data_IF_143461609577
#
_entry.id   IF_143461609577
#
_cell.length_a   1.000
_cell.length_b   1.000
_cell.length_c   1.000
_cell.angle_alpha   90.00
_cell.angle_beta   90.00
_cell.angle_gamma   90.00
#
_symmetry.space_group_name_H-M   'P 1'
#
loop_
_entity.id
_entity.type
_entity.pdbx_description
1 polymer ?
#
# COMPACT_ATOMS: atom_id res chain seq x y z
N UNK A 1 4.53 -10.50 26.43
CA UNK A 1 5.96 -10.73 25.82
C UNK A 1 5.68 -11.91 24.60
N UNK A 2 6.24 -11.53 23.72
CA UNK A 2 6.02 -12.44 22.57
C UNK A 2 7.77 -13.00 22.17
N UNK A 3 8.44 -14.14 22.21
CA UNK A 3 9.77 -14.08 21.61
C UNK A 3 9.99 -15.39 20.16
N UNK A 4 10.32 -14.21 19.54
CA UNK A 4 11.01 -15.31 18.19
C UNK A 4 12.45 -15.80 18.09
N UNK A 5 12.93 -16.93 18.11
CA UNK A 5 14.19 -17.35 18.27
C UNK A 5 14.29 -18.37 17.09
N UNK A 6 15.55 -18.60 16.53
CA UNK A 6 16.53 -19.34 15.97
C UNK A 6 15.57 -19.22 14.32
N UNK A 7 15.38 -17.25 14.06
CA UNK A 7 14.62 -17.39 12.80
C UNK A 7 16.05 -16.98 12.06
N UNK A 8 16.55 -17.03 10.54
CA UNK A 8 16.85 -16.50 9.35
C UNK A 8 16.25 -14.94 9.36
N UNK A 9 16.73 -14.06 9.85
CA UNK A 9 15.90 -12.35 9.81
C UNK A 9 16.36 -11.70 9.11
N UNK A 10 15.26 -10.92 8.45
CA UNK A 10 16.38 -10.01 7.32
C UNK A 10 15.18 -8.88 7.59
N UNK A 11 15.66 -8.34 8.01
CA UNK A 11 15.36 -6.69 8.83
C UNK A 11 14.74 -6.11 8.22
N UNK A 12 15.26 -5.62 6.76
CA UNK A 12 15.21 -4.60 5.89
C UNK A 12 15.76 -2.71 5.94
N UNK A 13 16.79 -3.26 7.03
CA UNK A 13 17.50 -2.21 7.71
C UNK A 13 19.01 -2.21 6.92
N UNK A 14 19.56 -3.49 6.46
CA UNK A 14 20.83 -4.21 6.16
C UNK A 14 22.01 -4.88 6.55
N UNK A 15 20.88 -4.81 8.03
CA UNK A 15 21.61 -5.51 8.94
C UNK A 15 20.50 -7.30 9.25
N UNK A 16 21.22 -7.92 8.62
CA UNK A 16 20.49 -9.39 8.76
C UNK A 16 21.25 -10.47 10.09
N UNK A 17 20.53 -11.39 10.26
CA UNK A 17 21.01 -12.25 11.08
C UNK A 17 20.37 -13.50 10.86
N UNK A 18 21.58 -14.63 10.70
CA UNK A 18 21.69 -15.90 9.87
C UNK A 18 20.51 -17.16 10.89
N UNK A 19 21.16 -16.60 12.17
CA UNK A 19 20.31 -17.31 13.20
C UNK A 19 19.80 -16.41 14.84
N UNK A 20 18.71 -15.55 14.74
CA UNK A 20 18.44 -14.62 15.32
C UNK A 20 17.29 -14.43 16.11
N UNK A 21 16.84 -13.85 17.31
CA UNK A 21 15.39 -13.96 17.69
C UNK A 21 14.88 -12.40 17.79
N UNK A 22 13.70 -12.10 17.90
CA UNK A 22 12.93 -11.11 18.13
C UNK A 22 12.02 -10.99 19.74
N UNK A 23 12.25 -9.72 20.08
CA UNK A 23 11.27 -9.72 21.05
C UNK A 23 10.37 -9.18 21.14
N UNK A 24 9.14 -9.06 21.39
CA UNK A 24 7.99 -7.94 21.11
C UNK A 24 7.22 -8.16 22.61
N UNK A 25 7.15 -6.93 23.00
CA UNK A 25 6.35 -6.59 24.44
C UNK A 25 5.70 -5.55 23.95
N UNK A 26 4.37 -5.22 24.53
CA UNK A 26 3.18 -4.44 24.25
C UNK A 26 2.97 -4.22 22.58
N UNK A 27 3.31 -4.92 21.76
CA UNK A 27 3.03 -4.46 19.79
C UNK A 27 4.08 -4.56 19.76
N UNK A 28 5.07 -3.59 20.74
CA UNK A 28 6.67 -3.15 20.02
C UNK A 28 7.30 -4.62 19.95
N UNK A 29 8.41 -4.15 18.73
CA UNK A 29 9.71 -4.83 19.04
C UNK A 29 10.61 -4.26 20.00
N UNK A 30 11.15 -5.08 21.40
CA UNK A 30 12.18 -4.24 21.98
C UNK A 30 13.19 -5.11 21.81
N UNK A 31 13.89 -6.00 21.33
CA UNK A 31 15.21 -6.76 21.24
C UNK A 31 15.01 -7.44 19.97
N UNK A 32 15.94 -7.08 19.26
CA UNK A 32 16.83 -7.99 18.41
C UNK A 32 17.99 -8.67 17.74
N UNK A 33 18.53 -9.49 17.53
CA UNK A 33 19.73 -9.59 17.72
C UNK A 33 20.38 -11.59 17.07
N UNK A 34 21.09 -11.33 17.44
CA UNK A 34 21.81 -12.90 16.97
C UNK A 34 21.68 -13.55 18.12
N UNK A 35 20.80 -15.12 18.04
CA UNK A 35 20.50 -16.09 18.97
C UNK A 35 22.03 -16.46 20.22
N UNK A 36 23.28 -15.83 20.01
CA UNK A 36 23.99 -16.29 21.26
C UNK A 36 23.65 -15.11 22.20
N UNK A 37 23.08 -13.99 22.14
CA UNK A 37 22.83 -12.72 22.47
C UNK A 37 21.43 -12.45 23.15
N UNK A 38 20.80 -13.84 23.02
CA UNK A 38 19.38 -13.80 23.43
C UNK A 38 19.30 -13.53 24.65
N UNK A 39 18.71 -13.31 25.14
CA UNK A 39 18.51 -13.58 26.98
C UNK A 39 17.30 -14.74 27.39
N UNK A 40 17.76 -15.30 28.21
CA UNK A 40 16.28 -16.37 28.61
C UNK A 40 15.23 -16.18 28.52
N UNK A 41 14.50 -17.59 28.15
CA UNK A 41 13.77 -17.01 27.49
C UNK A 41 12.24 -19.00 27.93
N UNK A 42 13.26 -19.46 28.23
CA UNK A 42 12.99 -21.08 28.77
C UNK A 42 11.63 -20.65 29.91
N UNK A 43 11.45 -19.30 30.19
CA UNK A 43 9.86 -19.35 31.70
C UNK A 43 8.83 -18.81 30.88
N UNK A 44 9.04 -18.31 29.62
CA UNK A 44 8.29 -17.10 28.71
C UNK A 44 7.04 -18.33 27.93
N UNK A 45 6.05 -17.82 28.24
CA UNK A 45 4.80 -18.36 27.71
C UNK A 45 4.40 -18.58 26.12
N UNK A 46 4.98 -17.29 25.66
CA UNK A 46 5.27 -17.05 24.08
C UNK A 46 6.37 -17.51 23.51
N UNK A 47 6.74 -18.18 22.98
CA UNK A 47 8.00 -19.00 22.47
C UNK A 47 7.76 -19.17 21.17
N UNK A 48 7.98 -18.90 19.90
CA UNK A 48 8.33 -18.96 18.57
C UNK A 48 9.34 -19.56 18.28
N UNK A 49 9.98 -20.84 18.28
CA UNK A 49 10.78 -21.35 17.46
C UNK A 49 10.77 -21.42 15.93
N UNK A 50 11.60 -20.55 15.07
CA UNK A 50 11.49 -20.81 13.72
C UNK A 50 12.26 -21.73 13.25
N UNK A 51 13.11 -22.36 13.85
CA UNK A 51 13.30 -23.24 13.09
C UNK A 51 14.17 -22.88 11.67
N UNK A 52 15.14 -22.07 11.52
CA UNK A 52 16.17 -21.38 10.54
C UNK A 52 14.87 -20.77 9.53
N UNK A 53 14.29 -20.73 9.91
CA UNK A 53 12.95 -20.20 8.79
C UNK A 53 13.28 -18.84 8.58
N UNK A 54 12.66 -18.20 7.45
CA UNK A 54 12.65 -16.53 6.79
C UNK A 54 11.70 -15.91 8.13
N UNK A 55 12.29 -15.24 8.71
CA UNK A 55 11.53 -13.80 9.28
C UNK A 55 11.86 -12.97 9.15
N UNK A 56 10.32 -11.84 9.08
CA UNK A 56 11.11 -10.63 7.99
C UNK A 56 9.55 -9.43 8.51
N UNK A 57 9.70 -8.68 8.22
CA UNK A 57 8.31 -7.68 8.13
C UNK A 57 7.57 -7.91 8.21
N UNK A 58 6.53 -7.64 8.47
CA UNK A 58 5.16 -7.81 8.10
C UNK A 58 4.90 -7.40 6.12
N UNK A 59 4.22 -7.91 5.24
CA UNK A 59 4.24 -7.65 4.15
C UNK A 59 2.99 -6.75 3.92
N UNK A 60 3.37 -5.60 3.20
CA UNK A 60 2.65 -4.26 3.22
C UNK A 60 2.09 -4.16 1.58
N UNK A 61 0.58 -3.89 1.59
CA UNK A 61 -0.43 -3.81 0.16
C UNK A 61 0.13 -2.30 0.29
N UNK A 62 0.42 -1.47 -1.04
CA UNK A 62 0.55 0.11 -1.29
C UNK A 62 -1.03 0.88 -1.66
N UNK A 63 -1.42 -0.65 -2.35
CA UNK A 63 -2.49 0.36 -3.34
C UNK A 63 -3.75 -0.56 -3.07
N UNK A 64 -4.84 -0.66 -2.83
CA UNK A 64 -6.31 -1.62 -3.14
C UNK A 64 -7.26 -1.12 -2.62
N UNK A 65 -8.23 -1.67 -2.85
CA UNK A 65 -9.53 -1.48 -1.98
C UNK A 65 -10.44 -2.95 -1.55
N UNK A 66 -9.34 -3.71 -1.03
CA UNK A 66 -9.71 -4.53 -0.26
C UNK A 66 -10.90 -4.04 0.97
N UNK A 67 -11.42 -5.10 0.85
CA UNK A 67 -12.91 -4.47 2.19
C UNK A 67 -14.08 -3.38 1.57
N UNK A 68 -13.37 -2.67 0.28
CA UNK A 68 -14.58 -1.56 -0.16
C UNK A 68 -15.22 -2.40 -1.34
N UNK A 69 -14.57 -3.30 -2.19
CA UNK A 69 -15.03 -4.47 -3.15
C UNK A 69 -15.01 -5.62 -2.54
N UNK A 70 -16.00 -6.35 -2.02
CA UNK A 70 -15.84 -7.51 -1.34
C UNK A 70 -15.76 -8.62 -2.08
N UNK A 71 -15.13 -9.53 -1.83
CA UNK A 71 -15.34 -10.85 -2.51
C UNK A 71 -16.52 -11.30 -2.70
N UNK A 72 -17.16 -11.87 -3.59
CA UNK A 72 -18.50 -12.87 -4.11
C UNK A 72 -19.48 -11.68 -3.84
N UNK A 73 -19.70 -10.79 -3.57
CA UNK A 73 -20.94 -9.59 -3.54
C UNK A 73 -21.59 -9.42 -4.47
N UNK A 74 -21.60 -9.19 -5.85
CA UNK A 74 -21.49 -8.28 -6.96
C UNK A 74 -21.41 -6.87 -6.12
N UNK A 75 -22.94 -6.32 -7.42
CA UNK A 75 -22.96 -4.63 -7.27
C UNK A 75 -23.32 -4.11 -5.38
N UNK A 76 -24.08 -4.70 -5.05
CA UNK A 76 -24.29 -4.59 -3.64
C UNK A 76 -22.67 -4.60 -2.52
N UNK A 77 -21.91 -5.24 -2.79
CA UNK A 77 -20.62 -5.69 -2.44
C UNK A 77 -19.67 -4.35 -2.91
N UNK A 78 -19.62 -3.50 -3.38
CA UNK A 78 -18.95 -3.14 -4.41
C UNK A 78 -19.33 -1.37 -4.51
N UNK A 79 -18.30 -1.06 -3.40
CA UNK A 79 -18.43 0.43 -2.86
C UNK A 79 -16.65 1.22 -3.39
N UNK A 80 -16.42 0.69 -4.57
CA UNK A 80 -14.87 1.25 -4.63
C UNK A 80 -15.20 2.46 -5.53
N UNK A 81 -16.43 2.75 -6.26
CA UNK A 81 -16.66 4.24 -6.71
C UNK A 81 -17.49 4.99 -6.88
N UNK A 82 -17.15 6.22 -6.47
CA UNK A 82 -18.92 6.73 -7.11
C UNK A 82 -18.96 7.32 -8.30
N UNK A 83 -19.72 6.77 -8.97
CA UNK A 83 -19.92 6.36 -10.76
C UNK A 83 -21.03 8.12 -10.82
N UNK A 84 -21.40 8.89 -9.96
CA UNK A 84 -22.19 9.63 -10.27
C UNK A 84 -21.81 11.23 -10.40
N UNK A 85 -20.84 11.38 -9.71
CA UNK A 85 -20.28 12.63 -9.18
C UNK A 85 -18.30 12.94 -9.66
N UNK A 86 -17.82 13.23 -10.33
CA UNK A 86 -16.68 13.78 -11.10
C UNK A 86 -15.91 14.01 -9.90
N UNK A 87 -16.18 14.34 -8.17
CA UNK A 87 -14.94 15.20 -7.78
C UNK A 87 -15.77 14.98 -5.98
N UNK A 88 -15.15 14.41 -5.29
CA UNK A 88 -15.83 13.69 -4.14
C UNK A 88 -14.74 13.75 -3.09
N UNK A 89 -14.02 14.71 -3.34
CA UNK A 89 -12.70 14.70 -2.06
C UNK A 89 -13.58 14.48 -0.58
N UNK A 90 -14.35 14.32 -0.06
CA UNK A 90 -14.71 14.02 1.06
C UNK A 90 -15.62 12.89 1.37
N UNK A 91 -15.31 11.79 0.50
CA UNK A 91 -15.51 10.70 0.68
C UNK A 91 -14.57 9.95 1.38
N UNK A 92 -14.23 9.20 2.31
CA UNK A 92 -13.40 8.08 2.90
C UNK A 92 -13.54 6.49 2.78
N UNK A 93 -12.81 6.28 2.68
CA UNK A 93 -12.37 4.81 2.22
C UNK A 93 -12.69 3.72 3.98
N UNK A 94 -12.62 4.49 4.80
CA UNK A 94 -13.01 3.90 6.36
C UNK A 94 -13.91 3.91 6.42
N UNK A 95 -15.01 3.90 6.21
CA UNK A 95 -16.67 4.64 5.66
C UNK A 95 -17.09 3.43 5.00
N UNK A 96 -16.48 3.14 4.34
CA UNK A 96 -16.94 1.75 3.37
C UNK A 96 -15.91 0.17 3.87
N UNK A 97 -15.14 0.30 4.00
CA UNK A 97 -14.39 -0.76 4.47
C UNK A 97 -14.92 -2.00 5.29
N UNK A 98 -15.17 -3.05 4.90
CA UNK A 98 -16.22 -4.41 5.56
C UNK A 98 -14.80 -5.17 6.31
N UNK A 99 -14.60 -5.30 7.47
CA UNK A 99 -13.33 -5.81 8.03
C UNK A 99 -13.68 -7.64 7.97
N UNK A 100 -14.79 -7.79 7.64
CA UNK A 100 -15.20 -9.53 7.65
C UNK A 100 -15.20 -9.46 6.15
N UNK A 101 -14.61 -9.29 5.26
CA UNK A 101 -14.48 -9.83 3.58
C UNK A 101 -13.15 -10.52 4.16
N UNK A 102 -13.37 -11.57 2.94
CA UNK A 102 -12.53 -12.83 3.20
C UNK A 102 -11.20 -12.49 2.79
N UNK A 103 -11.09 -11.17 2.01
CA UNK A 103 -9.96 -10.94 1.18
C UNK A 103 -8.79 -10.43 2.57
N UNK A 104 -9.21 -10.17 3.63
CA UNK A 104 -8.37 -10.29 5.35
C UNK A 104 -7.57 -10.84 5.35
N UNK A 105 -8.34 -12.63 5.40
CA UNK A 105 -8.03 -13.80 5.93
C UNK A 105 -7.14 -14.11 5.25
N UNK A 106 -7.49 -13.97 3.69
CA UNK A 106 -5.93 -14.40 2.37
C UNK A 106 -5.17 -13.39 2.75
N UNK A 107 -5.36 -12.23 3.20
CA UNK A 107 -3.89 -11.36 3.23
C UNK A 107 -2.72 -12.02 4.30
N UNK A 108 -3.87 -12.18 5.53
CA UNK A 108 -3.13 -12.85 6.52
C UNK A 108 -2.17 -14.08 6.32
N UNK A 109 -3.15 -14.89 5.36
CA UNK A 109 -2.09 -16.29 4.93
C UNK A 109 -1.16 -16.01 4.09
N UNK A 110 -0.90 -15.03 3.55
CA UNK A 110 0.05 -14.70 2.43
C UNK A 110 1.44 -13.73 3.50
N UNK A 111 0.91 -13.56 4.92
CA UNK A 111 2.04 -12.43 5.75
C UNK A 111 1.82 -11.00 5.13
N UNK A 112 0.60 -10.92 4.84
CA UNK A 112 0.37 -9.23 4.36
C UNK A 112 0.07 -8.36 5.96
N UNK A 113 0.44 -8.07 6.45
CA UNK A 113 0.05 -7.28 7.82
C UNK A 113 -0.23 -5.95 7.75
N UNK A 114 -0.55 -5.03 6.87
CA UNK A 114 -0.81 -3.68 6.63
C UNK A 114 -1.15 -3.39 4.87
N UNK A 115 -2.12 -2.37 4.62
CA UNK A 115 -2.75 -2.36 3.41
C UNK A 115 -3.29 -0.87 3.58
N UNK A 116 -3.04 -0.11 2.71
CA UNK A 116 -3.41 1.53 1.90
C UNK A 116 -4.46 1.22 1.32
N UNK A 117 -5.75 1.38 1.87
CA UNK A 117 -7.07 0.96 0.77
C UNK A 117 -7.90 2.17 0.36
N UNK A 118 -8.20 2.80 -0.65
CA UNK A 118 -9.09 3.52 -0.71
C UNK A 118 -10.26 3.82 -1.86
N UNK A 119 -10.94 4.22 -2.12
CA UNK A 119 -11.77 4.59 -3.47
C UNK A 119 -10.94 4.34 -4.65
N UNK A 120 -11.40 3.36 -5.93
CA UNK A 120 -11.46 3.30 -7.45
C UNK A 120 -10.65 4.83 -7.75
N UNK A 121 -11.00 4.61 -9.06
CA UNK A 121 -10.40 5.14 -10.17
C UNK A 121 -11.38 6.06 -11.01
N UNK A 122 -13.19 5.54 -11.10
CA UNK A 122 -13.81 6.38 -12.01
C UNK A 122 -14.21 7.34 -11.85
N UNK A 123 -13.44 8.23 -10.46
CA UNK A 123 -13.49 9.60 -10.25
C UNK A 123 -12.33 10.42 -10.73
N UNK A 124 -12.60 11.80 -11.26
CA UNK A 124 -10.74 13.00 -11.31
C UNK A 124 -10.70 12.87 -10.22
N UNK A 125 -11.52 13.07 -8.67
CA UNK A 125 -11.17 13.03 -7.30
C UNK A 125 -12.04 11.97 -6.85
N UNK A 126 -11.54 10.74 -6.24
CA UNK A 126 -12.46 9.75 -5.65
C UNK A 126 -12.66 9.57 -4.10
N UNK A 127 -11.75 10.41 -3.40
CA UNK A 127 -11.61 10.57 -1.97
C UNK A 127 -10.36 10.05 -1.00
N UNK A 128 -10.53 9.85 0.02
CA UNK A 128 -9.27 9.66 0.79
C UNK A 128 -9.15 8.16 1.21
N UNK A 129 -7.72 7.83 0.89
CA UNK A 129 -7.51 6.94 1.38
C UNK A 129 -7.06 6.57 2.91
N UNK A 130 -7.06 5.22 3.74
CA UNK A 130 -6.74 4.61 5.14
C UNK A 130 -5.43 3.46 5.09
N UNK A 131 -4.69 3.70 6.01
CA UNK A 131 -3.45 2.66 5.80
C UNK A 131 -4.04 2.14 7.31
N UNK A 132 -4.00 0.44 6.82
CA UNK A 132 -5.07 -0.09 8.37
C UNK A 132 -4.15 -1.48 8.54
N UNK A 133 -3.97 -1.68 9.64
CA UNK A 133 -3.51 -3.29 9.72
C UNK A 133 -4.55 -4.11 9.24
N UNK A 134 -4.26 -5.01 8.82
CA UNK A 134 -5.05 -6.56 7.90
C UNK A 134 -5.69 -6.93 8.79
N UNK A 135 -5.86 -7.13 10.46
CA UNK A 135 -6.62 -7.88 11.19
C UNK A 135 -7.30 -7.00 12.40
N UNK A 136 -8.88 -7.03 12.49
CA UNK A 136 -9.32 -6.87 12.93
C UNK A 136 -10.80 -7.26 12.54
N UNK A 137 -12.17 -6.70 13.81
CA UNK A 137 -13.56 -6.83 13.25
C UNK A 137 -14.19 -5.35 13.21
N UNK A 138 -13.74 -4.65 13.85
CA UNK A 138 -13.53 -3.10 13.61
C UNK A 138 -12.83 -2.23 12.93
N UNK A 139 -13.24 -1.48 12.40
CA UNK A 139 -11.87 -0.21 10.86
C UNK A 139 -11.02 0.29 12.46
N UNK A 140 -12.19 1.10 12.90
CA UNK A 140 -11.81 2.00 13.69
C UNK A 140 -10.09 1.46 14.54
N UNK A 141 -10.34 0.14 15.03
CA UNK A 141 -9.06 -0.17 15.41
C UNK A 141 -8.15 -0.87 14.77
N UNK A 142 -8.18 -0.87 13.61
CA UNK A 142 -7.25 -1.05 12.56
C UNK A 142 -6.70 0.17 12.05
N UNK A 143 -7.11 1.56 12.13
CA UNK A 143 -6.26 2.42 11.50
C UNK A 143 -5.25 2.80 12.10
N UNK A 144 -4.09 2.38 11.20
CA UNK A 144 -2.83 3.16 11.61
C UNK A 144 -2.89 4.93 11.07
N UNK A 145 -3.32 5.19 9.95
CA UNK A 145 -3.20 7.02 9.40
C UNK A 145 -4.62 6.69 8.60
N UNK A 146 -5.06 8.30 9.17
CA UNK A 146 -6.30 8.50 8.19
C UNK A 146 -6.27 9.77 8.72
N UNK A 147 -6.83 10.35 7.50
CA UNK A 147 -6.78 10.10 6.32
C UNK A 147 -5.13 10.18 6.06
N UNK A 148 -5.02 8.96 4.82
CA UNK A 148 -3.43 8.62 4.28
C UNK A 148 -2.78 9.32 3.23
N UNK A 149 -4.08 9.29 2.21
CA UNK A 149 -4.07 10.25 0.86
C UNK A 149 -5.29 10.78 0.52
N UNK A 150 -5.07 11.52 -0.77
CA UNK A 150 -5.71 11.42 -1.95
C UNK A 150 -6.38 11.26 -3.46
N UNK A 151 -7.44 10.29 -3.17
CA UNK A 151 -7.44 9.64 -4.60
C UNK A 151 -7.59 10.79 -6.00
N UNK A 152 -6.80 10.75 -7.14
CA UNK A 152 -6.96 11.73 -7.93
C UNK A 152 -6.66 10.32 -9.41
N UNK A 153 -7.12 10.42 -9.93
CA UNK A 153 -7.29 9.05 -11.77
C UNK A 153 -7.37 10.89 -12.79
N UNK A 154 -6.54 10.31 -13.66
CA UNK A 154 -6.02 10.38 -15.23
C UNK A 154 -6.48 9.35 -16.17
N UNK A 155 -6.81 9.70 -17.60
CA UNK A 155 -6.56 8.90 -18.36
C UNK A 155 -7.97 8.23 -18.54
N UNK A 156 -8.02 6.71 -18.98
CA UNK A 156 -8.95 6.02 -19.05
C UNK A 156 -10.51 5.84 -18.44
N UNK A 157 -10.20 5.26 -17.42
CA UNK A 157 -10.98 5.00 -16.39
C UNK A 157 -12.08 6.58 -16.35
N UNK A 158 -12.26 7.78 -15.89
CA UNK A 158 -12.55 8.75 -15.62
C UNK A 158 -13.24 9.33 -16.69
N UNK A 159 -12.27 9.27 -18.17
CA UNK A 159 -13.23 9.44 -19.37
C UNK A 159 -14.31 8.12 -19.47
N UNK A 160 -14.18 7.37 -19.55
CA UNK A 160 -14.85 6.15 -19.90
C UNK A 160 -16.14 6.47 -18.85
N UNK A 161 -15.82 6.52 -17.86
CA UNK A 161 -17.22 6.56 -16.78
C UNK A 161 -18.52 7.71 -17.13
N UNK A 162 -17.51 8.95 -17.49
CA UNK A 162 -18.42 10.31 -17.44
C UNK A 162 -19.30 10.57 -18.58
N UNK A 163 -18.16 10.12 -20.22
CA UNK A 163 -19.17 9.89 -21.16
C UNK A 163 -19.60 9.64 -21.57
N UNK A 164 -20.11 7.82 -21.28
CA UNK A 164 -20.55 7.25 -21.60
C UNK A 164 -22.32 7.56 -20.95
N UNK A 165 -21.77 8.47 -20.06
CA UNK A 165 -23.68 9.03 -19.18
C UNK A 165 -23.89 10.65 -19.76
N UNK A 166 -23.10 11.14 -20.90
CA UNK A 166 -23.47 12.41 -21.41
C UNK A 166 -23.03 13.15 -20.38
N UNK A 167 -21.61 13.24 -19.03
CA UNK A 167 -21.32 14.50 -18.30
C UNK A 167 -19.88 14.28 -18.59
N UNK A 168 -19.29 15.68 -18.33
CA UNK A 168 -17.95 15.70 -18.26
C UNK A 168 -17.34 14.91 -16.78
N UNK A 169 -15.85 14.31 -17.07
CA UNK A 169 -14.94 14.67 -18.07
C UNK A 169 -15.28 13.51 -19.44
N UNK A 170 -15.09 13.83 -20.40
CA UNK A 170 -15.14 13.17 -21.76
C UNK A 170 -13.84 13.36 -22.60
N UNK A 171 -12.93 13.85 -22.10
CA UNK A 171 -11.82 14.13 -22.55
C UNK A 171 -10.41 14.31 -20.95
N UNK A 172 -9.00 14.31 -21.36
CA UNK A 172 -7.88 13.72 -21.05
C UNK A 172 -7.63 15.56 -20.78
N UNK A 173 -8.13 16.35 -21.45
CA UNK A 173 -8.00 18.03 -21.43
C UNK A 173 -9.17 18.65 -20.10
N UNK A 174 -10.49 18.07 -20.24
CA UNK A 174 -11.68 17.95 -19.37
C UNK A 174 -11.01 17.37 -17.68
N UNK A 175 -10.61 16.20 -17.87
CA UNK A 175 -10.01 15.79 -16.08
C UNK A 175 -9.08 16.71 -15.70
N UNK A 176 -7.95 16.80 -16.18
CA UNK A 176 -6.99 17.72 -15.93
C UNK A 176 -7.50 19.43 -15.81
N UNK A 177 -8.49 19.67 -16.74
CA UNK A 177 -9.22 21.29 -16.11
C UNK A 177 -9.77 20.90 -14.71
N UNK A 178 -10.57 19.74 -14.91
CA UNK A 178 -11.53 19.64 -13.21
C UNK A 178 -10.85 19.98 -11.90
N UNK A 179 -9.22 19.22 -12.26
CA UNK A 179 -8.55 18.77 -11.18
C UNK A 179 -7.52 20.34 -10.69
N UNK A 180 -7.45 20.88 -11.90
CA UNK A 180 -7.10 22.04 -11.60
C UNK A 180 -7.88 23.35 -10.92
N UNK A 181 -9.50 23.28 -11.22
CA UNK A 181 -10.31 24.05 -10.91
C UNK A 181 -10.49 23.88 -9.43
N UNK A 182 -10.52 22.40 -8.70
CA UNK A 182 -10.80 21.92 -7.33
C UNK A 182 -9.65 22.35 -6.61
N UNK A 183 -8.23 22.32 -6.88
CA UNK A 183 -7.05 22.61 -6.33
C UNK A 183 -6.64 24.21 -6.16
N UNK A 184 -7.23 25.12 -7.37
CA UNK A 184 -7.45 26.50 -7.42
C UNK A 184 -8.71 26.68 -5.95
N UNK A 185 -9.21 26.47 -6.62
CA UNK A 185 -10.54 26.62 -4.96
C UNK A 185 -10.37 26.73 -4.02
N UNK A 186 -9.48 25.13 -3.39
CA UNK A 186 -9.11 24.48 -2.45
C UNK A 186 -7.66 25.70 -1.80
N UNK A 187 -7.13 25.99 -2.77
CA UNK A 187 -6.04 27.10 -2.19
C UNK A 187 -6.60 28.62 -1.97
N UNK A 188 -7.45 28.62 -2.56
CA UNK A 188 -8.16 29.64 -2.32
C UNK A 188 -8.86 29.86 -1.22
N UNK A 189 -9.66 28.93 -1.05
CA UNK A 189 -10.38 28.54 0.23
C UNK A 189 -9.39 28.86 1.66
N UNK A 190 -8.55 27.82 1.58
CA UNK A 190 -7.27 27.55 2.39
C UNK A 190 -6.94 29.30 2.61
N UNK A 191 -6.38 30.15 1.76
CA UNK A 191 -5.95 31.36 1.89
C UNK A 191 -7.30 32.04 2.81
N UNK A 192 -8.44 31.86 2.09
CA UNK A 192 -8.95 32.62 3.20
C UNK A 192 -9.45 32.24 4.84
N UNK A 193 -9.60 30.83 5.13
CA UNK A 193 -9.88 30.68 5.93
C UNK A 193 -8.62 31.05 6.80
N UNK A 194 -7.05 31.03 6.69
CA UNK A 194 -6.14 31.38 7.33
C UNK A 194 -6.33 32.71 7.99
N UNK A 195 -6.82 33.82 7.31
CA UNK A 195 -7.37 34.89 7.37
C UNK A 195 -8.47 35.25 8.06
N UNK A 196 -9.82 34.33 8.65
CA UNK A 196 -10.84 34.31 9.00
C UNK A 196 -11.73 34.96 8.02
N UNK A 197 -11.69 34.64 6.59
CA UNK A 197 -12.75 35.42 5.75
C UNK A 197 -13.50 34.62 4.98
N UNK A 198 -13.72 33.39 5.54
CA UNK A 198 -15.21 32.83 5.10
C UNK A 198 -15.72 31.59 5.93
N UNK A 199 -16.49 31.43 5.98
CA UNK A 199 -17.58 29.77 6.21
C UNK A 199 -16.65 28.86 6.28
N UNK A 200 -17.05 27.44 6.96
CA UNK A 200 -16.43 26.24 6.75
C UNK A 200 -17.07 25.99 5.74
N UNK A 201 -16.15 25.31 4.64
CA UNK A 201 -16.67 24.12 3.66
C UNK A 201 -16.18 23.01 3.86
N UNK A 202 -17.16 22.25 4.14
CA UNK A 202 -16.41 20.69 4.20
C UNK A 202 -15.89 20.04 3.18
N UNK A 203 -16.29 20.60 1.52
CA UNK A 203 -15.63 19.77 0.93
C UNK A 203 -14.02 20.46 0.77
N UNK A 204 -13.63 21.73 1.11
CA UNK A 204 -12.28 22.39 1.11
C UNK A 204 -11.66 21.81 1.91
N UNK A 205 -12.21 21.69 3.29
CA UNK A 205 -11.55 21.19 4.35
C UNK A 205 -10.62 19.75 4.06
N UNK A 206 -11.19 18.77 3.39
CA UNK A 206 -11.04 17.77 2.72
C UNK A 206 -9.35 17.75 2.19
N UNK A 207 -8.82 18.96 1.40
CA UNK A 207 -7.80 19.58 1.05
C UNK A 207 -6.86 20.12 1.78
N UNK A 208 -7.03 20.88 3.24
CA UNK A 208 -6.13 21.28 3.81
C UNK A 208 -5.16 20.07 4.13
N UNK A 209 -5.17 19.08 4.70
CA UNK A 209 -3.90 17.65 4.55
C UNK A 209 -3.41 17.49 3.43
N UNK A 210 -3.56 17.65 2.38
CA UNK A 210 -2.83 17.87 0.81
C UNK A 210 -1.97 18.90 0.25
N UNK A 211 -3.12 20.26 0.48
CA UNK A 211 -2.39 21.42 1.02
C UNK A 211 -1.20 21.54 1.54
N UNK A 212 -1.27 21.15 2.61
CA UNK A 212 -0.09 20.78 3.89
C UNK A 212 1.27 20.61 3.79
N UNK A 213 0.95 19.37 2.94
CA UNK A 213 1.88 18.35 2.71
C UNK A 213 1.91 17.47 4.10
N UNK A 214 0.83 17.11 3.96
CA UNK A 214 0.58 16.19 5.04
C UNK A 214 0.51 14.64 4.71
N UNK A 215 -0.40 14.66 3.64
CA UNK A 215 -0.68 13.69 2.90
C UNK A 215 -0.53 13.42 1.54
N UNK A 216 0.19 12.82 0.41
CA UNK A 216 0.13 13.00 -0.73
C UNK A 216 -1.46 12.91 -1.93
N UNK A 217 -1.46 13.34 -3.02
CA UNK A 217 -2.08 12.34 -4.12
C UNK A 217 -1.66 11.19 -3.98
N UNK A 218 -2.42 10.24 -4.14
CA UNK A 218 -2.30 9.09 -4.55
C UNK A 218 -2.97 9.29 -6.73
N UNK A 219 -2.04 9.01 -7.39
CA UNK A 219 -2.39 9.37 -8.86
C UNK A 219 -2.53 8.25 -9.99
N UNK A 220 -3.95 7.82 -10.06
CA UNK A 220 -3.97 6.54 -11.04
C UNK A 220 -3.80 6.81 -12.58
N UNK A 221 -2.51 6.41 -12.99
CA UNK A 221 -1.80 6.74 -14.08
C UNK A 221 -1.34 5.71 -14.61
N UNK A 222 -1.52 5.35 -16.14
CA UNK A 222 -0.92 3.86 -16.72
C UNK A 222 0.10 4.85 -17.70
N UNK A 223 -0.54 5.62 -18.88
CA UNK A 223 0.36 5.93 -20.17
C UNK A 223 0.97 7.23 -19.54
N UNK A 224 2.13 7.07 -20.27
CA UNK A 224 3.37 8.07 -19.99
C UNK A 224 2.59 9.51 -20.15
N UNK A 225 1.96 10.22 -21.01
CA UNK A 225 1.10 11.34 -21.15
C UNK A 225 0.28 11.95 -19.69
N UNK A 226 -0.33 10.36 -19.59
CA UNK A 226 -1.38 11.20 -18.11
C UNK A 226 0.17 10.85 -16.97
N UNK A 227 0.55 10.48 -16.93
CA UNK A 227 1.88 10.36 -15.75
C UNK A 227 2.48 11.83 -15.66
N UNK A 228 2.82 12.51 -17.32
CA UNK A 228 3.34 13.54 -17.39
C UNK A 228 1.90 14.69 -16.92
N UNK A 229 1.40 14.61 -17.16
CA UNK A 229 -0.09 15.38 -17.07
C UNK A 229 -0.16 15.58 -15.21
N UNK A 230 -0.54 14.24 -14.95
CA UNK A 230 0.04 14.49 -13.22
C UNK A 230 1.32 15.14 -12.67
N UNK A 231 2.29 14.66 -13.04
CA UNK A 231 3.61 15.38 -12.56
C UNK A 231 3.89 17.07 -12.81
N UNK A 232 3.21 17.21 -13.76
CA UNK A 232 2.73 18.73 -14.24
C UNK A 232 1.61 19.46 -13.30
N UNK A 233 1.05 18.78 -12.87
CA UNK A 233 -0.54 19.77 -12.31
C UNK A 233 0.34 19.62 -10.95
N UNK A 234 0.56 18.81 -9.99
CA UNK A 234 1.69 18.07 -8.71
C UNK A 234 2.42 19.58 -8.35
N UNK A 235 3.59 19.62 -9.71
CA UNK A 235 4.34 20.48 -9.98
C UNK A 235 3.90 21.98 -9.33
N UNK A 236 2.98 22.47 -10.51
CA UNK A 236 2.29 23.75 -10.42
C UNK A 236 1.65 23.97 -9.11
N UNK A 237 0.94 23.21 -7.97
CA UNK A 237 0.51 23.77 -6.72
C UNK A 237 1.46 22.97 -5.67
N UNK A 238 2.63 22.41 -5.78
CA UNK A 238 3.29 22.12 -5.07
C UNK A 238 2.92 21.01 -4.28
N UNK A 239 2.52 20.36 -4.85
CA UNK A 239 1.93 18.51 -3.89
C UNK A 239 3.31 17.69 -3.83
N UNK A 240 3.04 16.69 -3.10
CA UNK A 240 3.47 15.53 -2.87
C UNK A 240 2.45 14.84 -3.58
N UNK A 241 3.36 13.63 -4.21
CA UNK A 241 2.41 12.86 -4.68
C UNK A 241 2.92 11.27 -5.30
N UNK A 242 1.98 10.26 -5.13
CA UNK A 242 2.60 9.00 -5.41
C UNK A 242 1.95 8.57 -7.13
N UNK A 243 2.42 7.75 -8.07
CA UNK A 243 2.28 7.55 -9.71
C UNK A 243 1.90 6.10 -9.27
N UNK A 244 0.87 5.59 -9.06
CA UNK A 244 -0.06 4.36 -9.28
C UNK A 244 -0.16 3.61 -10.70
N UNK A 245 0.18 2.58 -10.06
CA UNK A 245 -0.02 1.31 -11.40
C UNK A 245 1.57 1.76 -12.46
N UNK A 246 1.51 3.21 -12.65
CA UNK A 246 2.83 3.68 -13.78
C UNK A 246 3.23 2.88 -14.75
N UNK A 247 2.36 2.31 -15.56
CA UNK A 247 2.02 0.70 -16.29
C UNK A 247 3.11 1.65 -17.37
N UNK A 248 3.17 2.40 -18.14
CA UNK A 248 4.22 3.22 -19.19
C UNK A 248 5.32 4.03 -18.98
N UNK A 249 5.48 3.65 -17.30
CA UNK A 249 6.86 4.28 -16.50
C UNK A 249 8.06 4.32 -17.32
N UNK A 250 8.54 3.19 -17.44
CA UNK A 250 9.55 2.43 -17.91
C UNK A 250 10.00 3.09 -19.60
N UNK A 251 9.24 3.78 -20.20
CA UNK A 251 9.42 4.52 -20.76
C UNK A 251 9.30 6.64 -20.97
N UNK A 252 9.48 6.47 -19.67
CA UNK A 252 9.45 8.11 -19.39
C UNK A 252 10.64 8.22 -17.87
N UNK A 253 11.23 7.09 -17.82
CA UNK A 253 11.98 6.90 -16.98
C UNK A 253 12.76 8.49 -16.14
N UNK A 254 13.17 9.15 -16.97
CA UNK A 254 14.29 10.48 -16.48
C UNK A 254 13.14 11.53 -16.03
N UNK A 255 11.94 11.81 -16.61
CA UNK A 255 10.89 12.98 -15.86
C UNK A 255 10.68 12.42 -14.76
N UNK A 256 10.14 10.57 -14.47
CA UNK A 256 9.97 10.31 -13.42
C UNK A 256 10.86 10.55 -12.07
N UNK A 257 11.89 10.41 -12.50
CA UNK A 257 13.14 10.73 -11.59
C UNK A 257 13.33 11.78 -11.55
N UNK A 258 13.22 12.89 -12.28
CA UNK A 258 13.55 14.55 -12.02
C UNK A 258 12.20 15.00 -11.34
N UNK A 259 10.72 14.15 -11.21
CA UNK A 259 9.82 14.83 -10.38
C UNK A 259 10.18 14.20 -8.90
N UNK A 260 11.10 13.12 -8.62
CA UNK A 260 10.78 13.16 -7.42
C UNK A 260 9.85 11.89 -6.91
N UNK A 261 8.88 11.72 -7.36
CA UNK A 261 8.06 11.25 -6.96
C UNK A 261 8.05 9.80 -7.03
N UNK A 262 7.59 8.82 -5.97
CA UNK A 262 7.45 7.44 -6.34
C UNK A 262 6.59 6.75 -6.86
N UNK A 263 6.79 5.30 -7.59
CA UNK A 263 6.29 4.58 -8.55
C UNK A 263 5.17 3.56 -6.97
N UNK A 264 3.94 3.00 -7.19
CA UNK A 264 3.42 2.01 -7.08
C UNK A 264 3.08 1.09 -8.05
N UNK A 265 4.08 0.26 -8.22
CA UNK A 265 4.02 -0.20 -10.29
C UNK A 265 3.01 -1.89 -10.12
N UNK A 266 1.84 -1.43 -10.69
CA UNK A 266 1.33 -3.00 -10.66
C UNK A 266 -0.17 -2.54 -10.83
N UNK A 267 -1.33 -3.80 -11.13
CA UNK A 267 -1.16 -4.59 -11.12
C UNK A 267 -0.57 -5.64 -12.37
N UNK A 268 0.30 -6.12 -12.27
CA UNK A 268 1.10 -6.21 -13.64
C UNK A 268 0.19 -7.89 -14.04
N UNK A 269 0.05 -8.77 -12.67
CA UNK A 269 -0.64 -10.23 -13.01
C UNK A 269 -2.51 -9.77 -13.36
N UNK A 270 -2.59 -9.16 -14.48
CA UNK A 270 -3.83 -8.64 -15.02
C UNK A 270 -3.91 -8.64 -16.94
N UNK A 271 -4.97 -8.94 -17.35
CA UNK A 271 -5.06 -8.60 -18.69
C UNK A 271 -4.84 -7.60 -19.42
N UNK A 272 -4.26 -7.49 -20.01
CA UNK A 272 -4.37 -6.05 -20.95
C UNK A 272 -5.18 -5.81 -22.13
N UNK A 273 -6.33 -5.61 -21.11
CA UNK A 273 -7.98 -5.29 -21.50
C UNK A 273 -8.26 -3.84 -21.81
N UNK A 274 -7.49 -2.72 -21.66
CA UNK A 274 -7.62 -1.53 -22.24
C UNK A 274 -6.18 -1.30 -22.67
N UNK A 275 -6.81 0.67 -23.44
CA UNK A 275 -5.48 0.91 -24.16
C UNK A 275 -4.14 1.54 -23.30
N UNK A 276 -4.60 1.87 -22.06
CA UNK A 276 -4.30 2.49 -21.27
C UNK A 276 -2.78 1.05 -20.49
N UNK A 277 -3.27 0.20 -20.25
CA UNK A 277 -2.07 -1.04 -20.10
C UNK A 277 -1.93 -1.93 -21.09
N UNK A 278 -2.02 -1.71 -22.69
CA UNK A 278 -1.20 -2.39 -23.75
C UNK A 278 0.27 -1.84 -23.47
N UNK A 279 0.89 -1.24 -23.14
CA UNK A 279 2.67 -1.78 -22.32
C UNK A 279 2.86 -2.26 -20.94
N UNK A 280 1.61 -2.36 -20.61
CA UNK A 280 1.88 -2.90 -19.22
C UNK A 280 3.05 -3.95 -19.07
N UNK A 281 3.82 -4.09 -18.21
CA UNK A 281 5.16 -5.04 -18.41
C UNK A 281 5.83 -5.04 -17.10
N UNK A 282 6.20 -6.45 -16.53
CA UNK A 282 6.99 -7.01 -15.22
C UNK A 282 8.08 -6.25 -14.93
N UNK A 283 8.95 -5.71 -16.17
CA UNK A 283 10.35 -5.13 -16.24
C UNK A 283 10.18 -3.54 -15.89
N UNK A 284 9.12 -3.04 -15.94
CA UNK A 284 8.83 -1.44 -14.99
C UNK A 284 9.14 -1.75 -14.09
N UNK A 285 9.32 -2.29 -13.01
CA UNK A 285 9.58 -1.82 -11.20
C UNK A 285 10.89 -1.76 -11.57
N UNK A 286 11.54 -2.77 -12.22
CA UNK A 286 13.05 -3.16 -12.27
C UNK A 286 13.96 -1.70 -13.19
N UNK A 287 13.16 -1.46 -14.36
CA UNK A 287 13.81 -0.42 -14.74
C UNK A 287 13.41 1.37 -14.14
N UNK A 288 12.53 1.52 -13.70
CA UNK A 288 12.48 2.24 -12.10
C UNK A 288 13.28 2.46 -11.26
N UNK A 289 13.48 0.87 -10.60
CA UNK A 289 14.16 0.91 -9.33
C UNK A 289 15.64 1.29 -9.84
N UNK A 290 16.51 0.62 -10.89
CA UNK A 290 17.79 0.84 -11.45
C UNK A 290 18.01 2.30 -11.75
N UNK A 291 16.85 2.80 -12.08
CA UNK A 291 17.23 5.04 -12.39
C UNK A 291 16.96 5.38 -10.62
N UNK A 292 16.61 4.52 -9.84
CA UNK A 292 17.24 5.33 -8.75
C UNK A 292 15.76 5.81 -8.02
N UNK A 293 14.45 5.39 -8.53
CA UNK A 293 13.24 5.60 -8.28
C UNK A 293 12.58 4.92 -7.09
N UNK A 294 12.12 5.15 -6.24
CA UNK A 294 12.01 4.22 -4.88
C UNK A 294 9.97 3.55 -5.65
N UNK A 295 10.14 2.25 -5.86
CA UNK A 295 9.26 1.25 -5.83
C UNK A 295 8.56 0.71 -5.13
N UNK A 296 7.20 0.70 -4.64
CA UNK A 296 6.33 -0.37 -4.83
C UNK A 296 5.77 -0.93 -5.55
N UNK A 297 5.83 -2.77 -5.16
CA UNK A 297 4.37 -3.51 -6.09
C UNK A 297 3.30 -3.16 -5.49
N UNK A 298 2.31 -3.23 -6.64
CA UNK A 298 0.84 -3.58 -5.79
C UNK A 298 -0.13 -4.82 -6.64
N UNK A 299 -0.69 -5.24 -5.88
CA UNK A 299 -2.30 -6.36 -6.45
C UNK A 299 -3.17 -5.24 -7.36
N UNK A 300 -3.25 -4.27 -6.38
CA UNK A 300 -4.95 -3.23 -7.01
C UNK A 300 -5.71 -4.10 -6.38
N UNK A 301 -5.63 -5.00 -5.63
CA UNK A 301 -7.11 -6.02 -5.07
C UNK A 301 -8.27 -5.16 -5.35
N UNK A 302 -9.31 -5.74 -5.77
CA UNK A 302 -9.00 -7.18 -6.21
C UNK A 302 -8.93 -7.29 -8.04
N UNK A 303 -8.31 -6.65 -8.33
CA UNK A 303 -7.56 -7.03 -9.82
C UNK A 303 -6.38 -8.02 -9.63
N UNK A 304 -5.78 -8.48 -9.27
CA UNK A 304 -4.99 -9.30 -8.65
C UNK A 304 -5.50 -9.02 -7.24
N UNK A 305 -5.80 -10.80 -6.73
CA UNK A 305 -6.13 -11.15 -5.76
C UNK A 305 -5.01 -11.01 -4.36
N UNK A 306 -5.39 -10.26 -3.51
CA UNK A 306 -4.02 -9.58 -2.66
C UNK A 306 -3.18 -10.26 -2.10
N UNK A 307 -3.35 -11.93 -2.14
CA UNK A 307 -2.57 -12.94 -1.52
C UNK A 307 -1.66 -13.19 -1.99
N UNK A 308 -1.10 -12.73 -3.55
CA UNK A 308 -0.06 -13.14 -4.93
C UNK A 308 0.85 -11.59 -4.88
N UNK A 309 0.63 -10.62 -3.78
CA UNK A 309 1.10 -9.98 -3.61
C UNK A 309 2.91 -9.90 -3.83
N UNK A 310 3.58 -11.19 -2.69
CA UNK A 310 4.54 -11.52 -3.05
C UNK A 310 4.94 -12.24 -4.13
N UNK A 311 3.92 -13.29 -4.94
CA UNK A 311 4.42 -13.73 -6.00
C UNK A 311 4.34 -11.97 -7.31
N UNK A 312 3.76 -11.64 -7.17
CA UNK A 312 3.78 -10.21 -7.81
C UNK A 312 5.42 -9.70 -8.24
N UNK A 313 6.16 -9.47 -7.08
CA UNK A 313 6.74 -9.24 -6.35
C UNK A 313 8.49 -9.64 -6.93
N UNK A 314 7.86 -11.27 -7.16
CA UNK A 314 8.80 -12.67 -7.85
C UNK A 314 8.56 -12.23 -9.18
N UNK A 315 7.22 -12.10 -9.87
CA UNK A 315 7.46 -11.53 -11.19
C UNK A 315 8.62 -10.70 -11.44
N UNK A 316 8.50 -9.40 -10.99
CA UNK A 316 9.39 -7.96 -11.24
C UNK A 316 10.95 -8.68 -11.17
N UNK A 317 10.68 -9.41 -10.02
CA UNK A 317 12.66 -9.75 -10.15
C UNK A 317 12.81 -10.86 -11.07
N UNK A 318 12.07 -12.08 -11.35
CA UNK A 318 12.12 -12.90 -12.94
C UNK A 318 12.60 -12.36 -13.90
N UNK A 319 12.00 -10.37 -14.25
CA UNK A 319 12.08 -9.44 -15.27
C UNK A 319 12.84 -8.63 -14.76
N UNK A 320 14.07 -8.26 -13.72
CA UNK A 320 15.14 -7.24 -13.74
C UNK A 320 15.01 -6.76 -12.46
N UNK A 321 14.11 -6.83 -11.76
CA UNK A 321 14.58 -6.11 -9.81
C UNK A 321 15.45 -6.80 -9.38
N UNK A 322 16.33 -6.01 -8.79
CA UNK A 322 17.24 -7.00 -7.67
C UNK A 322 16.11 -7.55 -6.78
N UNK A 323 16.95 -9.30 -6.19
CA UNK A 323 16.06 -9.60 -5.87
C UNK A 323 15.88 -9.11 -3.88
N UNK A 324 17.01 -8.55 -3.57
CA UNK A 324 16.30 -7.57 -2.44
C UNK A 324 15.79 -6.32 -2.44
N UNK A 325 15.63 -6.00 -3.89
CA UNK A 325 14.23 -4.63 -4.02
C UNK A 325 12.95 -5.39 -4.15
N UNK A 326 12.95 -6.76 -4.58
CA UNK A 326 11.64 -7.37 -4.82
C UNK A 326 11.24 -7.61 -3.34
N UNK A 327 11.60 -7.79 -2.31
CA UNK A 327 11.67 -7.80 -0.96
C UNK A 327 11.14 -6.83 -0.36
N UNK A 328 12.06 -5.38 -0.72
CA UNK A 328 12.03 -4.16 -0.02
C UNK A 328 10.94 -3.18 -0.77
N UNK A 329 10.24 -3.80 -1.90
CA UNK A 329 9.28 -3.19 -2.81
C UNK A 329 7.68 -3.91 -2.35
N UNK A 330 7.85 -4.53 -1.51
CA UNK A 330 6.55 -5.04 -0.32
C UNK A 330 6.77 -4.79 0.63
N UNK A 331 7.94 -4.37 1.51
CA UNK A 331 7.92 -3.97 2.41
C UNK A 331 8.08 -2.51 3.03
N UNK A 332 9.59 -2.19 3.35
CA UNK A 332 9.88 -0.36 3.44
C UNK A 332 9.21 0.40 2.71
N UNK A 333 9.64 -0.01 1.35
CA UNK A 333 9.48 0.88 0.38
C UNK A 333 8.10 1.62 0.52
N UNK A 334 7.03 0.40 0.88
CA UNK A 334 5.39 0.78 0.79
C UNK A 334 5.16 1.76 1.97
N UNK A 335 6.11 1.04 3.36
CA UNK A 335 5.84 1.83 4.43
C UNK A 335 6.39 3.91 3.97
N UNK A 336 7.46 3.55 3.62
CA UNK A 336 8.00 4.73 3.57
C UNK A 336 6.85 5.99 2.22
N UNK A 337 6.48 5.29 1.21
CA UNK A 337 5.75 5.56 0.34
C UNK A 337 4.47 6.42 0.76
N UNK A 338 3.88 5.21 2.00
CA UNK A 338 2.65 5.57 2.67
C UNK A 338 2.79 6.47 3.87
N UNK A 339 3.77 6.87 4.28
CA UNK A 339 4.55 7.59 5.37
C UNK A 339 3.92 7.09 6.69
N UNK A 340 4.59 5.46 6.69
CA UNK A 340 4.24 4.98 8.04
C UNK A 340 5.42 4.22 8.25
N UNK A 341 6.58 4.33 7.51
CA UNK A 341 7.85 4.00 8.38
C UNK A 341 8.68 3.79 9.60
N UNK A 342 8.06 4.43 9.98
CA UNK A 342 8.33 5.12 11.49
C UNK A 342 7.58 4.04 12.48
N UNK A 343 6.32 3.30 12.12
CA UNK A 343 5.51 1.75 12.43
C UNK A 343 6.02 1.40 12.13
N UNK A 344 6.15 0.94 10.24
CA UNK A 344 5.91 -0.90 10.25
C UNK A 344 7.20 -0.75 9.09
N UNK A 345 7.38 -1.91 8.27
CA UNK A 345 8.18 -2.14 7.35
C UNK A 345 9.57 -2.50 7.64
N UNK A 346 10.30 -2.07 8.10
CA UNK A 346 11.40 -3.09 8.97
C UNK A 346 11.34 -3.78 10.11
N UNK A 347 12.19 -4.45 10.74
CA UNK A 347 12.07 -4.91 11.86
C UNK A 347 13.57 -3.76 12.72
N UNK A 348 12.99 -3.22 13.40
CA UNK A 348 13.95 -2.20 14.16
C UNK A 348 13.36 -1.96 15.83
N UNK A 349 13.83 -2.20 16.42
CA UNK A 349 13.83 -1.51 17.92
C UNK A 349 12.63 -0.68 18.26
N UNK A 350 11.07 -0.42 18.64
CA UNK A 350 10.70 0.56 18.51
C UNK A 350 9.25 0.49 17.94
N UNK A 351 9.43 -0.08 16.67
CA UNK A 351 8.64 -0.45 15.77
C UNK A 351 7.63 -1.06 15.99
N UNK A 352 6.40 -1.17 15.21
CA UNK A 352 5.12 -2.18 15.49
C UNK A 352 5.74 -3.46 15.53
N UNK A 353 5.45 -4.76 16.13
CA UNK A 353 5.90 -6.16 15.87
C UNK A 353 5.09 -7.04 15.25
N UNK A 354 4.88 -6.24 14.06
CA UNK A 354 4.65 -6.56 12.20
C UNK A 354 5.66 -7.66 11.97
N UNK A 355 5.28 -8.81 12.02
CA UNK A 355 6.45 -9.85 11.63
C UNK A 355 5.90 -11.69 10.55
N UNK A 356 6.47 -12.09 9.67
CA UNK A 356 5.72 -12.77 8.95
C UNK A 356 6.84 -13.81 8.74
N UNK A 357 6.98 -14.95 8.93
CA UNK A 357 7.68 -16.20 9.38
C UNK A 357 7.12 -17.50 7.88
N UNK A 358 8.13 -17.31 7.26
CA UNK A 358 7.89 -18.28 6.04
C UNK A 358 9.30 -19.57 5.65
N UNK A 359 8.35 -20.48 5.24
CA UNK A 359 9.18 -21.36 4.89
C UNK A 359 10.39 -21.47 3.70
N UNK A 360 10.27 -19.96 3.36
CA UNK A 360 11.52 -20.10 1.69
C UNK A 360 11.51 -18.49 1.53
N UNK A 361 11.84 -18.04 0.35
CA UNK A 361 11.53 -16.96 -0.31
C UNK A 361 10.20 -16.81 -0.48
N UNK A 362 9.16 -15.64 0.21
CA UNK A 362 7.86 -15.42 -0.23
C UNK A 362 7.47 -14.87 -1.77
N UNK A 363 8.51 -14.62 -2.57
CA UNK A 363 8.22 -14.40 -3.75
C UNK A 363 8.60 -15.83 -4.90
N UNK A 364 8.63 -16.57 -3.71
CA UNK A 364 8.74 -18.17 -4.75
C UNK A 364 7.54 -19.07 -4.77
N UNK A 365 6.73 -19.49 -5.45
CA UNK A 365 5.05 -19.85 -5.35
C UNK A 365 5.29 -20.76 -4.37
N UNK A 366 6.15 -22.04 -4.09
CA UNK A 366 5.88 -22.74 -3.24
C UNK A 366 6.39 -22.53 -1.75
N UNK A 367 6.70 -21.20 -1.46
CA UNK A 367 6.55 -20.66 -0.53
C UNK A 367 5.15 -19.90 0.06
N UNK A 368 5.24 -20.69 1.77
CA UNK A 368 3.86 -19.87 1.98
C UNK A 368 4.20 -19.63 3.76
N UNK A 369 3.04 -18.57 4.06
CA UNK A 369 3.75 -18.25 5.41
C UNK A 369 3.23 -19.24 6.54
N UNK A 370 4.37 -19.49 7.45
CA UNK A 370 4.09 -20.10 8.55
C UNK A 370 3.47 -19.67 9.88
N UNK A 371 3.38 -18.36 9.70
CA UNK A 371 2.95 -17.26 11.02
C UNK A 371 3.14 -16.06 10.57
N UNK A 372 1.96 -15.26 11.01
CA UNK A 372 1.84 -13.84 10.35
C UNK A 372 1.03 -13.15 11.94
N UNK A 373 1.81 -12.19 12.37
CA UNK A 373 1.91 -11.37 13.73
C UNK A 373 1.99 -10.19 13.24
N UNK A 374 0.84 -9.54 13.90
CA UNK A 374 0.44 -7.99 13.97
C UNK A 374 0.62 -7.86 15.30
N UNK A 375 1.41 -6.57 15.94
CA UNK A 375 1.59 -6.01 16.88
C UNK A 375 1.86 -6.88 17.94
N UNK A 376 2.54 -7.56 17.95
CA UNK A 376 2.91 -8.90 18.51
C UNK A 376 2.11 -9.88 18.88
N UNK A 377 0.82 -9.68 18.46
CA UNK A 377 -0.27 -10.86 18.57
C UNK A 377 -0.22 -11.97 17.51
N UNK A 378 0.07 -12.70 17.57
CA UNK A 378 -0.28 -14.20 16.49
C UNK A 378 -1.32 -13.90 15.87
N UNK A 379 -1.87 -13.81 14.36
CA UNK A 379 -3.48 -13.89 13.63
C UNK A 379 -3.60 -14.78 12.72
N UNK A 380 -2.33 -15.31 12.76
CA UNK A 380 -2.14 -16.60 11.22
C UNK A 380 -0.84 -17.62 11.40
N UNK A 381 -1.78 -19.08 11.77
CA UNK A 381 -0.32 -19.83 11.95
C UNK A 381 -0.85 -21.11 10.97
N UNK A 382 -0.38 -21.19 10.21
CA UNK A 382 0.10 -22.88 8.97
C UNK A 382 -0.12 -23.59 10.49
N UNK A 383 -0.90 -25.08 9.81
CA UNK A 383 -1.01 -26.38 10.72
C UNK A 383 0.70 -27.24 11.01
N UNK A 384 1.54 -26.42 9.83
CA UNK A 384 2.76 -27.08 10.21
C UNK A 384 3.58 -26.81 11.52
N UNK A 385 3.06 -25.28 11.84
CA UNK A 385 3.68 -24.54 13.09
C UNK A 385 3.15 -24.90 14.69
N UNK A 386 1.55 -25.26 14.73
CA UNK A 386 0.76 -25.41 15.26
C UNK A 386 1.18 -26.16 16.75
N UNK A 387 1.46 -27.49 16.39
CA UNK A 387 1.90 -28.20 17.14
C UNK A 387 3.16 -27.69 18.32
N UNK A 388 3.62 -26.35 18.07
CA UNK A 388 4.77 -25.84 18.71
C UNK A 388 4.08 -24.56 19.77
N UNK A 389 3.45 -24.08 19.09
CA UNK A 389 2.61 -23.13 20.40
C UNK A 389 2.19 -23.69 21.25
N UNK A 390 2.81 -23.67 22.45
CA UNK A 390 1.92 -24.17 23.69
C UNK A 390 0.70 -23.55 23.60
N UNK A 391 -0.79 -23.98 23.76
CA UNK A 391 -1.86 -23.06 23.74
C UNK A 391 -2.27 -23.52 25.24
N UNK A 392 -2.14 -22.40 25.86
CA UNK A 392 -3.04 -21.84 27.00
C UNK A 392 -3.92 -20.97 26.76
#
# INVERSE_FOLDING_TARGET
MLTIIHGKIKTMTGVDYEDGFIRVDKGKITTIGNMSDCPAYENENNVINAQGNLVMPGIIEAHCHMGITEEKKGMEGDDCNENVEPITPYLRAVDAINPMDAAFDDALRAGITSAMVGPGSSNVVGGQFVFIKTHGRCIDNMIVKAPAAMKIAFGENPKVNFSGKDVSPATRMAIAAMLRQELFDAKAYKNKRKNNQCEMDFRYECWLPVLEGKIPLKAHVHRADDILTAIRIAKEYGLSMTLDHCSEGHLITDEIKESGFPAIVGPDMASRNKIEVQNMAFKTAGILSQAGIRVAITTDHPVSMIQFLPICAGLAVKSGLAADEGLRAITINPAIICGVDDRVGSLEVGKDGDIAIFDGNPMEVFTKALCTIIEGKIVYTDESICDKIDKD
#
